data_IF_017989769914
#
_entry.id   IF_017989769914
#
_cell.length_a   1.000
_cell.length_b   1.000
_cell.length_c   1.000
_cell.angle_alpha   90.00
_cell.angle_beta   90.00
_cell.angle_gamma   90.00
#
_symmetry.space_group_name_H-M   'P 1'
#
loop_
_entity.id
_entity.type
_entity.pdbx_description
1 polymer ?
#
# COMPACT_ATOMS: atom_id res chain seq x y z
N UNK A 1 7.31 29.94 40.11
CA UNK A 1 7.64 28.59 40.29
C UNK A 1 7.06 27.59 39.20
N UNK A 2 7.30 26.90 38.04
CA UNK A 2 6.83 25.87 37.34
C UNK A 2 5.77 25.99 36.82
N UNK A 3 5.58 26.11 35.72
CA UNK A 3 5.59 25.06 34.72
C UNK A 3 4.39 23.32 34.54
N UNK A 4 3.07 23.39 34.27
CA UNK A 4 3.00 22.75 32.80
C UNK A 4 2.16 22.61 32.32
N UNK A 5 2.36 23.02 30.90
CA UNK A 5 1.47 21.38 29.48
C UNK A 5 -0.49 22.20 29.12
N UNK A 6 0.01 23.00 28.29
CA UNK A 6 -1.41 23.60 27.35
C UNK A 6 -1.07 23.06 25.97
N UNK A 7 -0.61 21.54 25.57
CA UNK A 7 -1.20 21.27 24.65
C UNK A 7 -1.56 21.75 23.30
N UNK A 8 -0.39 22.31 22.35
CA UNK A 8 -0.39 21.71 20.94
C UNK A 8 -0.76 21.75 19.88
N UNK A 9 -2.23 22.55 20.17
CA UNK A 9 -3.04 23.10 19.38
C UNK A 9 -3.20 24.21 18.26
N UNK A 10 -1.94 24.91 17.81
CA UNK A 10 -1.23 25.88 17.33
C UNK A 10 -0.34 26.04 16.48
N UNK A 11 0.40 24.89 16.35
CA UNK A 11 1.56 24.98 15.43
C UNK A 11 1.85 23.33 14.81
N UNK A 12 1.31 22.99 13.74
CA UNK A 12 2.12 23.23 12.60
C UNK A 12 0.85 22.92 11.38
N UNK A 13 -0.29 24.04 10.71
CA UNK A 13 -0.85 23.67 9.89
C UNK A 13 -0.38 24.92 8.95
N UNK A 14 1.04 24.75 8.03
CA UNK A 14 1.83 25.33 7.47
C UNK A 14 2.84 23.88 6.67
N UNK A 15 2.44 23.59 6.08
CA UNK A 15 2.77 23.24 4.67
C UNK A 15 1.89 22.78 3.39
N UNK A 16 1.74 24.11 3.19
CA UNK A 16 0.64 23.94 1.52
C UNK A 16 1.38 25.00 0.73
N UNK A 17 2.03 24.75 -0.40
CA UNK A 17 2.56 25.62 -1.22
C UNK A 17 3.73 25.42 -1.27
N UNK A 18 4.52 25.83 -2.34
CA UNK A 18 5.88 25.76 -3.06
C UNK A 18 6.62 24.06 -2.90
N UNK A 19 6.58 23.78 -4.04
CA UNK A 19 7.53 23.08 -4.42
C UNK A 19 8.54 21.73 -3.35
N UNK A 20 9.11 20.79 -4.42
CA UNK A 20 9.84 19.54 -4.19
C UNK A 20 11.26 19.85 -3.45
N UNK A 21 11.80 18.78 -2.22
CA UNK A 21 12.45 18.80 -1.91
C UNK A 21 13.05 18.23 -0.77
N UNK A 22 13.38 16.76 -0.37
CA UNK A 22 13.30 15.82 0.60
C UNK A 22 14.53 16.88 1.37
N UNK A 23 13.52 16.49 3.19
CA UNK A 23 13.88 16.59 4.38
C UNK A 23 13.72 15.66 5.45
N UNK A 24 12.49 15.18 4.68
CA UNK A 24 11.78 14.25 6.11
C UNK A 24 11.60 12.82 5.94
N UNK A 25 12.00 12.18 4.80
CA UNK A 25 11.99 10.99 4.48
C UNK A 25 12.82 10.01 5.66
N UNK A 26 14.00 10.27 5.86
CA UNK A 26 14.46 8.90 7.04
C UNK A 26 14.16 9.19 8.63
N UNK A 27 13.88 10.05 9.21
CA UNK A 27 13.29 10.87 10.43
C UNK A 27 11.87 10.23 10.23
N UNK A 28 10.93 11.19 9.26
CA UNK A 28 9.66 10.86 9.70
C UNK A 28 9.38 9.13 9.54
N UNK A 29 10.17 8.59 7.94
CA UNK A 29 9.72 6.86 8.14
C UNK A 29 10.15 6.30 8.94
N UNK A 30 11.45 6.55 9.86
CA UNK A 30 11.78 6.07 11.42
C UNK A 30 10.40 6.09 12.45
N UNK A 31 10.00 7.68 12.73
CA UNK A 31 9.15 7.77 13.55
C UNK A 31 7.75 7.22 12.98
N UNK A 32 7.34 7.26 12.20
CA UNK A 32 6.40 6.71 10.95
C UNK A 32 6.56 5.28 11.61
N UNK A 33 7.42 4.13 11.29
CA UNK A 33 7.41 2.83 11.12
C UNK A 33 7.83 2.66 12.45
N UNK A 34 8.30 3.50 13.70
CA UNK A 34 8.75 3.34 14.87
C UNK A 34 7.14 3.47 15.64
N UNK A 35 6.30 4.26 15.35
CA UNK A 35 4.78 4.78 16.06
C UNK A 35 3.76 3.72 14.92
N UNK A 36 4.31 3.12 13.93
CA UNK A 36 3.21 2.04 13.07
C UNK A 36 3.26 0.77 13.82
N UNK A 37 4.70 0.77 14.50
CA UNK A 37 5.23 -0.77 15.39
C UNK A 37 4.32 -0.54 16.44
N UNK A 38 4.50 0.38 17.33
CA UNK A 38 3.34 0.62 18.18
C UNK A 38 2.13 0.79 18.52
N UNK A 39 1.32 0.75 16.95
CA UNK A 39 -0.39 1.20 16.47
C UNK A 39 -0.89 -0.45 16.42
N UNK A 40 0.26 -1.20 15.46
CA UNK A 40 -0.18 -2.60 14.81
C UNK A 40 -0.66 -3.41 16.08
N UNK A 41 -2.21 -3.41 16.28
CA UNK A 41 -2.98 -4.61 16.74
C UNK A 41 -2.54 -5.66 15.78
N UNK A 42 -2.19 -6.97 15.83
CA UNK A 42 -1.87 -7.95 15.08
C UNK A 42 -3.34 -8.63 13.86
N UNK A 43 -3.97 -7.66 14.54
CA UNK A 43 -4.90 -7.79 12.76
C UNK A 43 -4.80 -6.38 11.99
N UNK A 44 -3.79 -5.92 12.43
CA UNK A 44 -3.40 -4.76 11.07
C UNK A 44 -2.51 -5.25 9.79
N UNK A 45 -1.79 -6.50 10.03
CA UNK A 45 -0.80 -7.06 9.32
C UNK A 45 -1.64 -7.76 8.34
N UNK A 46 -2.35 -8.27 8.40
CA UNK A 46 -3.28 -9.27 7.77
C UNK A 46 -3.55 -8.34 6.38
N UNK A 47 -3.90 -8.85 5.15
CA UNK A 47 -4.80 -8.04 4.53
C UNK A 47 -6.16 -8.05 4.74
N UNK A 48 -6.80 -6.78 4.51
CA UNK A 48 -8.46 -7.24 4.90
C UNK A 48 -9.13 -8.32 3.79
N UNK A 49 -9.92 -8.88 4.86
CA UNK A 49 -10.42 -10.00 4.33
C UNK A 49 -12.06 -9.73 4.95
N UNK A 50 -13.22 -9.32 3.62
CA UNK A 50 -14.46 -9.23 4.60
C UNK A 50 -15.28 -10.07 4.03
N UNK A 51 -16.05 -10.60 5.15
CA UNK A 51 -16.98 -11.67 4.64
C UNK A 51 -18.43 -11.42 4.47
N UNK A 52 -18.94 -11.72 3.28
CA UNK A 52 -20.47 -11.20 3.76
C UNK A 52 -21.36 -12.43 4.91
N UNK A 53 -22.64 -12.05 4.85
CA UNK A 53 -23.29 -12.01 5.53
C UNK A 53 -23.55 -13.66 5.79
N UNK A 54 -23.38 -14.53 4.59
CA UNK A 54 -23.30 -16.44 4.14
C UNK A 54 -22.09 -16.67 5.01
N UNK A 55 -20.99 -15.54 5.15
CA UNK A 55 -19.59 -16.35 5.82
C UNK A 55 -18.62 -16.70 4.33
N UNK A 56 -19.45 -16.06 3.18
CA UNK A 56 -18.45 -16.28 1.87
C UNK A 56 -17.52 -14.71 1.88
N UNK A 57 -16.29 -15.13 1.19
CA UNK A 57 -15.22 -14.23 1.15
C UNK A 57 -16.14 -13.65 0.06
N UNK A 58 -16.49 -12.35 0.74
CA UNK A 58 -16.66 -10.62 0.17
C UNK A 58 -15.90 -9.87 -0.76
N UNK A 59 -15.50 -8.82 0.04
CA UNK A 59 -14.03 -7.99 -1.04
C UNK A 59 -13.02 -8.54 -0.17
N UNK A 60 -11.95 -8.73 -0.77
CA UNK A 60 -10.83 -8.87 -0.83
C UNK A 60 -9.80 -7.39 -0.44
N UNK A 61 -9.12 -7.31 0.27
CA UNK A 61 -8.19 -5.51 0.19
C UNK A 61 -7.18 -5.89 -1.17
N UNK A 62 -7.01 -5.10 -2.07
CA UNK A 62 -6.36 -5.43 -3.04
C UNK A 62 -5.18 -4.68 -2.80
N UNK A 63 -3.92 -5.77 -3.57
CA UNK A 63 -2.26 -5.65 -2.89
C UNK A 63 -1.81 -4.71 -2.90
N UNK A 64 -2.06 -3.80 -3.93
CA UNK A 64 -1.69 -2.15 -3.84
C UNK A 64 -2.16 -1.16 -2.53
N UNK A 65 -3.23 -1.46 -2.11
CA UNK A 65 -4.09 -0.98 -0.99
C UNK A 65 -3.55 -1.51 0.05
N UNK A 66 -3.28 -2.96 0.31
CA UNK A 66 -2.16 -3.57 1.23
C UNK A 66 -0.91 -3.01 1.42
N UNK A 67 -0.35 -2.84 0.75
CA UNK A 67 1.08 -2.28 0.53
C UNK A 67 0.39 -0.72 1.18
N UNK A 68 0.37 -0.12 0.59
CA UNK A 68 0.27 1.66 1.26
C UNK A 68 0.08 1.60 2.66
N UNK A 69 -0.92 0.91 3.06
CA UNK A 69 -1.30 0.65 4.72
C UNK A 69 -0.30 -0.07 5.52
N UNK A 70 0.36 -0.72 4.97
CA UNK A 70 1.85 -1.41 5.62
C UNK A 70 2.65 -0.05 5.68
N UNK A 71 2.91 0.84 4.44
CA UNK A 71 3.66 1.83 4.60
C UNK A 71 3.19 2.96 5.43
N UNK A 72 1.80 2.81 5.99
CA UNK A 72 1.31 3.66 7.03
C UNK A 72 0.62 4.75 6.33
N UNK A 73 0.11 4.69 4.61
CA UNK A 73 -0.78 5.37 3.90
C UNK A 73 -2.64 5.18 4.52
N UNK A 74 -3.17 6.12 5.10
CA UNK A 74 -4.27 6.01 5.19
C UNK A 74 -5.15 6.25 3.95
N UNK A 75 -4.96 6.76 2.86
CA UNK A 75 -5.55 6.97 1.85
C UNK A 75 -4.54 6.58 0.75
N UNK A 76 -4.94 5.45 0.24
CA UNK A 76 -4.28 4.94 -1.28
C UNK A 76 -3.91 6.35 -2.38
N UNK A 77 -5.30 7.02 -2.44
CA UNK A 77 -5.34 8.18 -3.04
C UNK A 77 -3.86 9.19 -2.93
N UNK A 78 -3.20 9.35 -1.53
CA UNK A 78 -2.07 10.14 -1.36
C UNK A 78 -0.80 9.06 -2.12
N UNK A 79 -0.64 7.87 -2.25
CA UNK A 79 0.47 7.39 -2.59
C UNK A 79 0.17 6.24 -3.84
N UNK A 80 -0.57 7.09 -5.17
CA UNK A 80 -0.81 6.16 -5.92
C UNK A 80 0.34 5.99 -7.36
N UNK A 81 1.34 6.64 -7.03
CA UNK A 81 2.91 6.21 -7.90
C UNK A 81 3.62 4.82 -7.43
N UNK A 82 3.10 4.93 -5.37
CA UNK A 82 3.39 3.35 -5.08
C UNK A 82 2.90 2.83 -5.38
N UNK A 83 1.67 2.65 -5.42
CA UNK A 83 0.52 1.76 -5.48
C UNK A 83 0.86 1.35 -6.80
N UNK A 84 1.25 1.76 -8.13
CA UNK A 84 1.47 1.39 -9.61
C UNK A 84 2.09 0.52 -9.44
N UNK A 85 3.70 0.72 -8.65
CA UNK A 85 5.23 0.27 -9.03
C UNK A 85 4.89 -1.02 -7.53
N UNK A 86 4.17 -1.34 -6.57
CA UNK A 86 3.93 -2.16 -5.88
C UNK A 86 3.47 -3.48 -7.33
N UNK A 87 2.27 -3.12 -7.84
CA UNK A 87 1.34 -3.87 -8.61
C UNK A 87 2.61 -4.22 -10.16
N UNK A 88 3.11 -3.13 -10.77
CA UNK A 88 4.17 -3.61 -11.43
C UNK A 88 4.86 -4.94 -10.66
N UNK A 89 5.47 -4.65 -9.46
CA UNK A 89 6.29 -5.29 -9.39
C UNK A 89 6.11 -7.07 -8.64
N UNK A 90 4.77 -6.51 -7.93
CA UNK A 90 4.14 -8.18 -8.18
C UNK A 90 4.18 -9.21 -9.43
N UNK A 91 3.77 -8.40 -10.26
CA UNK A 91 3.47 -8.61 -11.79
C UNK A 91 4.57 -8.95 -12.22
N UNK A 92 5.82 -8.69 -11.67
CA UNK A 92 7.11 -8.70 -12.01
C UNK A 92 6.79 -7.97 -13.63
N UNK A 93 6.47 -7.09 -13.98
CA UNK A 93 6.50 -6.48 -15.54
C UNK A 93 7.72 -6.03 -15.54
N UNK A 94 8.31 -6.04 -17.01
CA UNK A 94 9.04 -5.94 -18.02
C UNK A 94 9.74 -3.66 -17.63
N UNK A 95 10.56 -3.70 -16.39
CA UNK A 95 11.19 -2.63 -16.08
C UNK A 95 11.05 -1.89 -14.82
N UNK A 96 10.53 -2.90 -13.99
CA UNK A 96 9.36 -2.58 -13.30
C UNK A 96 10.90 -2.44 -12.02
N UNK A 97 11.71 -2.84 -11.82
CA UNK A 97 13.07 -2.27 -10.83
C UNK A 97 13.36 -0.90 -11.62
N UNK A 98 13.65 -0.72 -12.55
CA UNK A 98 14.13 0.61 -13.16
C UNK A 98 13.27 1.26 -13.10
N UNK A 99 11.98 1.31 -12.88
CA UNK A 99 10.86 2.49 -12.61
C UNK A 99 10.31 2.71 -11.07
N UNK A 100 11.04 1.55 -10.23
CA UNK A 100 11.14 1.54 -8.37
C UNK A 100 12.63 2.47 -8.17
N UNK A 101 13.60 2.02 -9.14
CA UNK A 101 15.00 3.18 -8.75
C UNK A 101 14.88 4.53 -9.11
N UNK A 102 13.86 4.56 -10.47
CA UNK A 102 13.90 6.19 -10.82
C UNK A 102 12.89 7.06 -9.80
N UNK A 103 12.15 6.45 -9.56
CA UNK A 103 11.00 6.74 -8.19
C UNK A 103 11.93 7.52 -7.10
N UNK A 104 13.06 7.03 -7.36
CA UNK A 104 14.14 7.59 -5.85
C UNK A 104 14.79 8.83 -6.51
N UNK A 105 14.95 9.11 -7.62
CA UNK A 105 16.88 9.35 -8.23
C UNK A 105 16.34 11.17 -7.88
N UNK A 106 15.52 11.70 -7.22
CA UNK A 106 15.76 12.85 -6.36
C UNK A 106 16.25 12.92 -5.32
N UNK A 107 16.20 11.47 -4.69
CA UNK A 107 16.61 11.75 -3.60
C UNK A 107 18.10 11.32 -2.97
N UNK A 108 18.63 11.69 -1.65
CA UNK A 108 20.02 11.90 -1.41
C UNK A 108 20.56 10.56 -1.48
N UNK A 109 20.01 9.66 -1.17
CA UNK A 109 20.29 7.88 -0.90
C UNK A 109 19.61 6.81 -1.99
N UNK A 110 19.52 6.90 -3.00
CA UNK A 110 18.30 6.15 -4.43
C UNK A 110 18.53 4.73 -3.78
N UNK A 111 19.73 4.18 -4.18
CA UNK A 111 20.31 3.07 -4.14
C UNK A 111 19.26 2.60 -2.39
N UNK A 112 19.77 3.06 -1.67
CA UNK A 112 19.48 2.63 -0.54
C UNK A 112 17.75 2.40 -0.21
N UNK A 113 17.20 3.58 -1.10
CA UNK A 113 15.92 3.80 -0.68
C UNK A 113 15.17 2.05 -1.77
N UNK A 114 16.27 2.20 -2.77
CA UNK A 114 15.59 1.41 -3.72
C UNK A 114 15.33 0.28 -3.45
N UNK A 115 16.59 -0.64 -2.63
CA UNK A 115 16.67 -2.02 -1.74
C UNK A 115 15.86 -1.97 -0.58
N UNK A 116 15.57 -0.78 0.31
CA UNK A 116 14.75 -0.83 1.26
C UNK A 116 12.94 -1.01 0.76
N UNK A 117 12.88 -0.50 -0.48
CA UNK A 117 11.46 -0.68 -1.27
C UNK A 117 10.94 -2.30 -1.87
N UNK A 118 12.74 -2.54 -2.47
CA UNK A 118 12.14 -3.87 -2.75
C UNK A 118 11.36 -5.01 -1.86
N UNK A 119 12.96 -4.66 -0.52
CA UNK A 119 12.51 -5.96 0.42
C UNK A 119 11.29 -5.59 1.06
N UNK A 120 10.51 -4.59 1.61
CA UNK A 120 9.25 -4.26 2.01
C UNK A 120 8.22 -4.67 0.77
N UNK A 121 7.92 -5.06 -0.21
CA UNK A 121 7.40 -5.01 -1.38
C UNK A 121 7.66 -6.74 -1.09
N UNK A 122 8.71 -7.22 -1.39
CA UNK A 122 9.00 -8.87 -1.22
C UNK A 122 8.45 -9.29 0.27
N UNK A 123 8.03 -8.78 1.31
CA UNK A 123 7.57 -8.94 2.15
C UNK A 123 6.21 -8.33 2.44
N UNK A 124 5.69 -7.64 1.59
CA UNK A 124 4.30 -7.59 1.84
C UNK A 124 3.98 -8.59 0.53
N UNK A 125 4.32 -8.87 -0.40
CA UNK A 125 4.07 -10.22 -1.24
C UNK A 125 4.06 -11.43 -0.25
N UNK A 126 4.49 -11.75 0.59
CA UNK A 126 5.00 -13.25 1.28
C UNK A 126 3.97 -12.67 2.29
N UNK A 127 3.25 -11.74 2.99
CA UNK A 127 2.47 -11.61 4.06
C UNK A 127 1.34 -11.50 3.94
N UNK A 128 0.70 -11.15 1.98
CA UNK A 128 -0.19 -10.85 1.35
C UNK A 128 -0.80 -12.31 1.22
N UNK A 129 -0.29 -13.39 0.81
CA UNK A 129 -0.74 -14.34 0.23
C UNK A 129 -0.47 -15.44 1.33
N UNK A 130 0.31 -15.10 2.69
CA UNK A 130 0.61 -16.22 3.92
C UNK A 130 -1.03 -16.22 4.64
N UNK A 131 -1.32 -14.93 4.73
CA UNK A 131 -2.77 -14.62 5.93
C UNK A 131 -3.31 -15.65 5.48
N UNK A 132 -3.60 -15.58 4.42
CA UNK A 132 -5.57 -16.51 3.35
C UNK A 132 -5.13 -16.85 2.36
N UNK A 133 -3.99 -17.87 2.91
CA UNK A 133 -3.48 -18.92 1.73
C UNK A 133 -4.80 -19.88 1.47
N UNK A 134 -6.10 -20.05 1.70
CA UNK A 134 -7.02 -20.86 1.72
C UNK A 134 -7.37 -19.94 0.51
N UNK A 135 -7.32 -18.93 0.43
CA UNK A 135 -7.90 -18.20 -0.56
C UNK A 135 -6.78 -17.86 -1.60
N UNK A 136 -5.88 -18.15 -1.68
CA UNK A 136 -4.63 -17.82 -2.89
C UNK A 136 -5.18 -17.84 -4.11
N UNK A 137 -5.64 -18.62 -4.90
CA UNK A 137 -6.35 -18.48 -6.14
C UNK A 137 -7.29 -17.35 -6.41
N UNK A 138 -8.02 -16.76 -5.02
CA UNK A 138 -8.70 -15.39 -5.53
C UNK A 138 -8.23 -14.64 -5.36
N UNK A 139 -7.23 -14.51 -4.60
CA UNK A 139 -5.76 -13.49 -4.78
C UNK A 139 -5.38 -13.29 -5.69
N UNK A 140 -4.85 -14.60 -6.39
CA UNK A 140 -4.23 -14.08 -7.60
C UNK A 140 -4.71 -13.68 -8.87
N UNK A 141 -5.91 -14.10 -8.57
CA UNK A 141 -7.31 -13.77 -9.81
C UNK A 141 -7.33 -12.87 -9.45
N UNK A 142 -7.73 -11.52 -8.80
CA UNK A 142 -7.57 -10.56 -8.54
C UNK A 142 -6.57 -9.61 -9.08
N UNK A 143 -5.40 -10.27 -8.37
CA UNK A 143 -3.52 -9.94 -8.91
C UNK A 143 -3.93 -9.40 -10.77
N UNK A 144 -4.15 -10.72 -11.30
CA UNK A 144 -4.45 -11.22 -13.06
C UNK A 144 -5.24 -9.98 -13.30
N UNK A 145 -7.02 -9.78 -12.61
CA UNK A 145 -8.03 -9.63 -13.22
C UNK A 145 -8.03 -7.95 -13.03
N UNK A 146 -7.02 -7.72 -12.37
CA UNK A 146 -7.46 -5.94 -12.09
C UNK A 146 -6.98 -5.46 -14.15
N UNK A 147 -6.00 -5.88 -14.85
CA UNK A 147 -5.99 -5.99 -16.30
C UNK A 147 -7.48 -6.11 -17.42
N UNK A 148 -8.18 -6.66 -16.66
CA UNK A 148 -9.39 -7.36 -17.19
C UNK A 148 -10.53 -6.38 -17.25
N UNK A 149 -10.77 -5.39 -17.81
CA UNK A 149 -12.10 -5.04 -18.34
C UNK A 149 -13.01 -5.16 -18.60
N UNK A 150 -12.64 -6.74 -19.24
CA UNK A 150 -13.54 -7.72 -19.43
C UNK A 150 -14.56 -8.64 -18.54
N UNK A 151 -14.45 -8.06 -17.52
CA UNK A 151 -15.83 -8.83 -16.51
C UNK A 151 -17.01 -8.59 -16.92
N UNK A 152 -17.16 -6.81 -17.16
CA UNK A 152 -18.49 -6.51 -17.18
C UNK A 152 -18.90 -7.76 -18.53
N UNK A 153 -18.31 -7.08 -19.62
CA UNK A 153 -19.23 -7.95 -21.12
C UNK A 153 -19.78 -9.62 -20.53
N UNK A 154 -18.68 -10.32 -19.98
CA UNK A 154 -19.66 -11.53 -19.55
C UNK A 154 -20.59 -11.64 -18.73
N UNK A 155 -20.42 -10.98 -18.02
CA UNK A 155 -21.85 -10.88 -16.68
C UNK A 155 -23.09 -9.99 -17.78
N UNK A 156 -22.95 -8.99 -18.85
CA UNK A 156 -23.92 -8.48 -19.58
C UNK A 156 -24.60 -9.44 -20.41
N UNK A 157 -23.55 -10.48 -20.68
CA UNK A 157 -24.00 -11.30 -22.00
C UNK A 157 -25.09 -12.48 -20.85
N UNK A 158 -24.50 -13.01 -19.68
CA UNK A 158 -25.22 -13.47 -18.84
C UNK A 158 -26.77 -13.00 -18.45
N UNK A 159 -26.73 -11.75 -18.09
CA UNK A 159 -27.85 -10.89 -18.03
C UNK A 159 -28.55 -10.46 -19.17
N UNK A 160 -28.40 -10.75 -20.50
CA UNK A 160 -29.22 -10.76 -21.26
C UNK A 160 -30.23 -11.68 -21.81
N UNK A 161 -29.34 -12.88 -21.33
CA UNK A 161 -29.62 -14.29 -21.63
C UNK A 161 -31.15 -14.69 -20.39
N UNK A 162 -30.90 -13.85 -19.46
CA UNK A 162 -32.38 -13.90 -18.38
C UNK A 162 -33.36 -12.76 -18.54
#
# INVERSE_FOLDING_TARGET
>A
MHLDSGHGKAIISHIAAASFVGAFAAAASHYRRQKYKYHMGNQDIAPLLDRTESGRVGNLERFSHYVARQMGFDDTNECPQLCKLAYEYLKKSKGCEDNIYEYFSKEAEPESLYVKLVEEFDRCILSYFTFHWSHASLMISQVLSVESEKKTKLKDFIMAAT
#
